data_IF_498347299431
#
_entry.id   IF_498347299431
#
_cell.length_a   1.000
_cell.length_b   1.000
_cell.length_c   1.000
_cell.angle_alpha   90.00
_cell.angle_beta   90.00
_cell.angle_gamma   90.00
#
_symmetry.space_group_name_H-M   'P 1'
#
loop_
_entity.id
_entity.type
_entity.pdbx_description
1 polymer ?
#
# COMPACT_ATOMS: atom_id res chain seq x y z
N UNK A 1 -4.16 44.12 -20.19
CA UNK A 1 -4.20 42.28 -20.16
C UNK A 1 -3.17 41.53 -19.41
N UNK A 2 -3.13 41.56 -17.98
CA UNK A 2 -1.90 40.58 -17.34
C UNK A 2 -1.99 39.30 -17.43
N UNK A 3 -0.99 39.09 -17.92
CA UNK A 3 -0.34 37.24 -18.22
C UNK A 3 -0.81 36.62 -17.85
N UNK A 4 -1.66 35.68 -17.53
CA UNK A 4 -2.03 34.63 -16.33
C UNK A 4 -0.40 33.84 -15.84
N UNK A 5 0.25 34.52 -14.75
CA UNK A 5 1.35 33.57 -13.93
C UNK A 5 1.07 32.39 -14.05
N UNK A 6 1.76 31.41 -14.44
CA UNK A 6 1.48 29.77 -14.73
C UNK A 6 2.22 29.91 -12.82
N UNK A 7 1.96 29.39 -12.26
CA UNK A 7 2.57 29.14 -11.25
C UNK A 7 3.61 27.84 -11.65
N UNK A 8 4.80 27.96 -10.92
CA UNK A 8 5.64 26.73 -11.47
C UNK A 8 5.20 25.60 -10.78
N UNK A 9 5.44 24.77 -11.01
CA UNK A 9 5.12 23.15 -10.36
C UNK A 9 6.32 23.35 -9.44
N UNK A 10 6.05 22.79 -7.66
CA UNK A 10 5.96 22.86 -6.52
C UNK A 10 7.25 22.26 -6.57
N UNK A 11 8.73 22.75 -6.08
CA UNK A 11 9.48 21.84 -5.80
C UNK A 11 9.85 20.78 -4.97
N UNK A 12 10.10 19.25 -6.00
CA UNK A 12 10.24 17.96 -5.49
C UNK A 12 9.91 18.16 -3.92
N UNK A 13 10.78 18.23 -2.68
CA UNK A 13 11.02 18.62 -1.38
C UNK A 13 9.49 18.67 -0.95
N UNK A 14 8.89 19.96 -1.55
CA UNK A 14 7.64 20.47 -1.03
C UNK A 14 6.37 20.04 -1.53
N UNK A 15 6.20 19.05 -2.45
CA UNK A 15 5.18 18.40 -2.77
C UNK A 15 4.48 17.19 -2.12
N UNK A 16 3.54 17.15 -1.45
CA UNK A 16 2.07 16.13 -0.61
C UNK A 16 2.38 15.45 -1.76
N UNK A 17 2.34 15.14 -2.84
CA UNK A 17 2.30 13.79 -3.80
C UNK A 17 3.18 13.34 -3.78
N UNK A 18 4.49 13.94 -3.83
CA UNK A 18 6.03 13.47 -3.58
C UNK A 18 6.08 12.94 -2.46
N UNK A 19 5.70 13.70 -1.41
CA UNK A 19 6.44 13.10 -0.15
C UNK A 19 5.48 11.68 0.26
N UNK A 20 4.53 11.87 -0.41
CA UNK A 20 3.12 10.59 0.00
C UNK A 20 3.71 9.26 -1.03
N UNK A 21 4.09 9.17 -2.38
CA UNK A 21 5.01 8.94 -3.13
C UNK A 21 6.53 8.01 -2.49
N UNK A 22 6.93 9.11 -1.91
CA UNK A 22 8.23 8.52 -1.61
C UNK A 22 8.55 7.62 -0.43
N UNK A 23 6.73 8.39 0.89
CA UNK A 23 6.69 7.43 2.02
C UNK A 23 6.18 6.03 1.92
N UNK A 24 5.48 5.69 0.16
CA UNK A 24 5.07 4.16 0.44
C UNK A 24 6.04 3.88 -0.13
N UNK A 25 7.25 4.38 -1.16
CA UNK A 25 8.07 3.73 -1.78
C UNK A 25 9.03 3.55 -0.86
N UNK A 26 9.40 4.09 0.19
CA UNK A 26 10.39 3.72 1.42
C UNK A 26 9.61 2.87 2.37
N UNK A 27 8.56 3.05 2.55
CA UNK A 27 7.93 2.07 3.40
C UNK A 27 7.75 0.55 2.60
N UNK A 28 7.54 0.03 1.64
CA UNK A 28 7.55 -0.32 0.62
C UNK A 28 8.90 -1.20 0.98
N UNK A 29 10.07 -0.72 0.29
CA UNK A 29 11.96 -0.79 0.27
C UNK A 29 12.00 -1.35 1.58
N UNK A 30 11.77 -1.02 2.97
CA UNK A 30 11.95 -1.30 4.37
C UNK A 30 11.07 -2.05 4.16
N UNK A 31 10.10 -2.66 4.49
CA UNK A 31 8.85 -3.83 4.18
C UNK A 31 9.46 -5.18 3.25
N UNK A 32 9.98 -5.22 2.90
CA UNK A 32 10.80 -5.95 1.55
C UNK A 32 12.15 -6.50 2.34
N UNK A 33 12.60 -5.16 2.68
CA UNK A 33 14.37 -5.68 3.20
C UNK A 33 13.90 -6.20 4.31
N UNK A 34 12.92 -6.04 5.65
CA UNK A 34 12.94 -6.77 6.99
C UNK A 34 12.55 -8.37 6.33
N UNK A 35 11.56 -8.25 5.59
CA UNK A 35 10.98 -9.69 5.21
C UNK A 35 12.02 -10.50 4.60
N UNK A 36 12.84 -9.96 3.85
CA UNK A 36 14.22 -10.67 3.11
C UNK A 36 14.94 -11.29 3.99
N UNK A 37 15.35 -9.87 4.80
CA UNK A 37 16.24 -10.36 6.02
C UNK A 37 15.79 -11.63 6.97
N UNK A 38 14.40 -11.94 6.89
CA UNK A 38 14.42 -12.73 8.25
C UNK A 38 13.92 -13.92 7.42
N UNK A 39 13.43 -13.97 6.05
CA UNK A 39 13.42 -15.32 5.65
C UNK A 39 14.62 -15.75 5.37
N UNK A 40 15.79 -14.99 4.91
CA UNK A 40 17.11 -15.59 4.30
C UNK A 40 17.75 -16.17 5.66
N UNK A 41 17.28 -15.57 6.89
CA UNK A 41 18.09 -16.07 7.36
C UNK A 41 17.28 -17.46 8.23
N UNK A 42 16.03 -17.78 7.82
CA UNK A 42 15.09 -18.91 7.91
C UNK A 42 15.85 -20.35 6.43
N UNK A 43 15.72 -19.31 5.72
CA UNK A 43 16.01 -20.60 4.50
C UNK A 43 17.24 -20.94 3.77
N UNK A 44 18.55 -19.84 4.29
CA UNK A 44 19.76 -20.03 4.27
C UNK A 44 20.27 -20.92 5.66
N UNK A 45 20.05 -22.10 5.71
CA UNK A 45 21.01 -23.00 5.91
C UNK A 45 22.10 -22.73 5.27
N UNK A 46 23.15 -22.54 5.94
CA UNK A 46 24.32 -21.81 5.81
C UNK A 46 24.65 -22.91 5.53
N UNK A 47 25.59 -23.22 4.36
CA UNK A 47 26.19 -24.74 3.47
C UNK A 47 27.35 -24.38 3.81
N UNK A 48 27.46 -24.98 4.93
CA UNK A 48 28.52 -24.74 6.27
C UNK A 48 29.53 -25.85 6.63
N UNK A 49 30.64 -25.75 6.86
CA UNK A 49 31.64 -26.39 7.17
C UNK A 49 30.89 -27.82 8.18
N UNK A 50 30.28 -27.53 9.04
CA UNK A 50 29.61 -28.90 9.28
C UNK A 50 29.05 -29.72 8.82
N UNK A 51 28.02 -28.97 8.01
CA UNK A 51 27.28 -30.16 6.58
C UNK A 51 28.44 -30.87 6.08
N UNK A 52 29.37 -30.12 5.66
CA UNK A 52 30.96 -30.77 4.91
C UNK A 52 31.19 -32.34 5.87
N UNK A 53 31.63 -31.71 7.16
CA UNK A 53 31.36 -32.64 7.77
C UNK A 53 30.90 -33.83 7.95
N UNK A 54 29.49 -33.34 8.09
CA UNK A 54 28.37 -34.33 7.89
C UNK A 54 28.49 -35.79 6.44
N UNK A 55 28.71 -34.63 5.19
CA UNK A 55 28.65 -35.47 4.37
C UNK A 55 29.94 -36.55 4.54
N UNK A 56 31.51 -36.17 5.23
CA UNK A 56 32.32 -36.68 5.50
C UNK A 56 32.29 -38.06 6.32
N UNK A 57 31.27 -37.91 7.22
CA UNK A 57 31.12 -39.01 8.48
C UNK A 57 29.76 -40.13 7.90
N UNK A 58 29.04 -39.49 6.61
CA UNK A 58 27.56 -40.25 5.68
C UNK A 58 28.96 -41.05 4.90
N UNK A 59 29.44 -40.62 4.24
CA UNK A 59 30.49 -41.18 3.38
C UNK A 59 31.68 -42.08 4.31
N UNK A 60 32.28 -41.61 5.27
CA UNK A 60 33.05 -43.17 5.43
C UNK A 60 32.29 -44.32 6.26
N UNK A 61 31.02 -43.48 6.85
CA UNK A 61 30.09 -44.97 7.36
C UNK A 61 29.78 -45.95 6.37
N UNK A 62 29.27 -45.42 5.00
CA UNK A 62 28.81 -46.36 4.39
C UNK A 62 30.18 -46.80 3.73
N UNK A 63 31.64 -46.22 3.87
CA UNK A 63 32.96 -46.95 3.40
C UNK A 63 32.68 -48.35 3.76
N UNK A 64 32.60 -48.11 5.58
CA UNK A 64 33.07 -49.00 6.48
C UNK A 64 32.72 -49.80 6.19
N UNK A 65 31.32 -50.16 5.69
CA UNK A 65 30.23 -50.91 5.19
C UNK A 65 30.25 -52.44 4.20
N UNK A 66 31.04 -51.91 3.41
CA UNK A 66 32.02 -52.78 2.61
C UNK A 66 30.84 -52.48 1.32
N UNK A 67 31.74 -53.50 0.42
CA UNK A 67 31.08 -53.53 -1.18
C UNK A 67 31.34 -55.08 -1.64
N UNK A 68 30.42 -55.95 -1.36
CA UNK A 68 29.05 -55.97 -1.05
C UNK A 68 29.06 -55.67 0.45
N UNK A 69 27.87 -54.90 0.56
CA UNK A 69 27.43 -54.37 2.30
C UNK A 69 26.83 -55.73 3.32
N UNK A 70 28.11 -55.51 4.65
CA UNK A 70 27.69 -55.94 5.27
C UNK A 70 26.16 -55.84 6.63
N UNK A 71 25.13 -56.42 5.80
CA UNK A 71 23.89 -56.48 6.43
C UNK A 71 23.72 -57.06 7.68
N UNK A 72 24.71 -57.38 8.56
CA UNK A 72 24.22 -57.65 10.22
C UNK A 72 24.91 -56.26 10.61
N UNK A 73 26.13 -55.98 10.35
CA UNK A 73 27.09 -54.63 11.26
C UNK A 73 26.24 -53.58 10.40
N UNK A 74 25.59 -53.38 9.72
CA UNK A 74 24.66 -52.02 9.24
C UNK A 74 23.23 -51.97 10.06
N UNK A 75 22.75 -53.26 10.19
CA UNK A 75 21.64 -53.01 11.43
C UNK A 75 22.10 -52.89 12.59
N UNK A 76 23.07 -53.43 13.27
CA UNK A 76 23.59 -52.73 14.35
C UNK A 76 24.10 -51.34 14.36
N UNK A 77 24.61 -50.83 13.55
CA UNK A 77 24.65 -49.43 13.71
C UNK A 77 23.97 -48.56 13.65
N UNK A 78 23.02 -48.79 12.61
CA UNK A 78 21.65 -48.23 12.11
C UNK A 78 20.69 -48.33 13.33
N UNK A 79 20.78 -49.28 13.77
CA UNK A 79 19.34 -49.39 15.22
C UNK A 79 20.63 -48.49 16.38
N UNK A 80 21.31 -48.61 16.56
CA UNK A 80 22.07 -47.56 17.65
C UNK A 80 22.14 -46.31 17.29
N UNK A 81 22.08 -45.76 16.10
CA UNK A 81 22.13 -44.31 15.55
C UNK A 81 20.88 -44.05 15.65
N UNK A 82 19.72 -44.66 15.58
CA UNK A 82 18.20 -44.70 15.54
C UNK A 82 17.62 -43.83 14.27
N UNK A 83 18.42 -44.49 13.57
CA UNK A 83 18.13 -44.33 11.64
C UNK A 83 17.52 -45.20 10.79
N UNK A 84 17.10 -44.98 10.27
CA UNK A 84 16.26 -46.58 8.88
C UNK A 84 17.31 -45.71 7.51
N UNK A 85 17.27 -47.08 6.84
CA UNK A 85 18.16 -47.40 5.47
C UNK A 85 17.65 -48.41 5.05
N UNK A 86 17.74 -47.65 3.76
CA UNK A 86 17.35 -48.38 2.72
C UNK A 86 18.39 -48.29 1.40
N UNK A 87 18.69 -49.62 1.47
CA UNK A 87 20.22 -50.10 0.36
C UNK A 87 19.67 -51.06 -0.81
N UNK A 88 19.73 -49.93 -2.11
CA UNK A 88 19.57 -50.52 -3.63
C UNK A 88 20.38 -50.72 -4.38
N UNK A 89 20.40 -51.60 -5.38
CA UNK A 89 21.80 -51.95 -6.08
C UNK A 89 21.42 -50.02 -6.81
N UNK A 90 23.12 -49.84 -7.23
CA UNK A 90 22.96 -48.53 -8.33
C UNK A 90 22.70 -49.10 -9.55
N UNK A 91 21.38 -49.02 -10.62
CA UNK A 91 21.16 -48.47 -11.71
C UNK A 91 21.29 -47.21 -11.95
N UNK A 92 21.47 -46.94 -13.76
CA UNK A 92 21.56 -45.31 -14.11
C UNK A 92 20.27 -45.11 -15.01
N UNK A 93 19.78 -44.19 -15.13
CA UNK A 93 18.60 -43.84 -16.09
C UNK A 93 19.45 -43.04 -17.63
N UNK A 94 18.91 -43.27 -18.57
CA UNK A 94 19.17 -42.41 -20.00
C UNK A 94 19.54 -40.97 -20.29
N UNK A 95 20.07 -40.29 -19.06
CA UNK A 95 20.34 -39.26 -18.32
C UNK A 95 21.35 -39.13 -17.63
N UNK A 96 21.75 -40.25 -17.20
CA UNK A 96 23.07 -40.73 -16.34
C UNK A 96 23.09 -40.23 -14.89
N UNK A 97 22.26 -40.47 -14.50
CA UNK A 97 21.51 -39.84 -13.00
C UNK A 97 21.21 -41.26 -12.54
N UNK A 98 22.46 -41.52 -10.86
CA UNK A 98 21.69 -42.58 -10.16
C UNK A 98 20.88 -42.62 -9.85
N UNK A 99 20.10 -43.95 -9.76
CA UNK A 99 19.15 -43.98 -9.63
C UNK A 99 18.73 -45.24 -8.35
N UNK A 100 17.75 -45.89 -7.61
CA UNK A 100 17.63 -46.81 -6.68
C UNK A 100 17.04 -47.98 -7.98
N UNK A 101 17.17 -49.25 -7.91
CA UNK A 101 17.26 -50.70 -8.88
C UNK A 101 16.22 -51.12 -7.02
N UNK A 102 16.80 -52.61 -7.90
CA UNK A 102 16.69 -53.19 -6.82
C UNK A 102 16.80 -53.46 -5.45
N UNK A 103 16.02 -53.22 -4.37
CA UNK A 103 16.32 -53.47 -2.89
C UNK A 103 16.93 -55.01 -2.27
N UNK A 104 17.89 -54.18 -2.02
CA UNK A 104 19.30 -55.13 -1.88
C UNK A 104 18.86 -55.89 0.22
N UNK A 105 18.59 -54.71 0.84
CA UNK A 105 18.12 -54.59 2.31
C UNK A 105 17.37 -53.29 2.89
N UNK A 106 16.59 -53.37 3.37
CA UNK A 106 15.44 -52.37 3.66
C UNK A 106 15.14 -52.60 5.36
N UNK A 107 15.20 -51.26 6.42
CA UNK A 107 14.14 -51.11 7.54
C UNK A 107 13.51 -50.46 7.50
N UNK A 108 13.52 -49.46 6.21
CA UNK A 108 13.02 -47.95 5.55
C UNK A 108 10.90 -48.84 6.40
N UNK A 109 10.67 -47.95 7.35
CA UNK A 109 8.92 -47.78 7.22
C UNK A 109 8.04 -47.51 5.78
N UNK A 110 6.97 -48.23 5.30
CA UNK A 110 5.95 -49.24 4.48
C UNK A 110 5.32 -47.81 3.85
N UNK A 111 5.49 -46.69 4.82
CA UNK A 111 4.92 -45.27 4.20
C UNK A 111 5.87 -44.36 3.46
N UNK A 112 7.27 -44.84 3.72
CA UNK A 112 8.58 -43.79 2.60
C UNK A 112 8.65 -44.23 1.77
N UNK A 113 8.14 -43.51 0.58
CA UNK A 113 8.37 -43.95 -1.01
C UNK A 113 9.73 -43.01 -1.63
N UNK A 114 10.77 -43.99 -2.11
CA UNK A 114 12.33 -43.70 -2.56
C UNK A 114 11.93 -42.58 -3.79
N UNK A 115 11.00 -42.73 -4.58
CA UNK A 115 10.71 -42.19 -6.39
C UNK A 115 11.25 -41.04 -5.96
N UNK A 116 10.68 -40.03 -4.42
CA UNK A 116 10.54 -38.53 -4.56
C UNK A 116 11.51 -38.08 -3.98
N UNK A 117 12.51 -38.18 -4.32
CA UNK A 117 13.83 -37.08 -3.88
C UNK A 117 13.77 -35.64 -3.59
N UNK A 118 13.38 -34.67 -2.68
CA UNK A 118 13.88 -33.35 -3.11
C UNK A 118 15.01 -32.87 -2.59
N UNK A 119 16.13 -32.97 -3.57
CA UNK A 119 17.35 -32.96 -2.63
C UNK A 119 18.00 -31.37 -2.72
N UNK A 120 18.55 -30.84 -1.89
CA UNK A 120 19.13 -29.55 -1.62
C UNK A 120 20.45 -28.90 -1.53
N UNK A 121 21.00 -30.35 -1.54
CA UNK A 121 22.84 -30.15 -1.12
C UNK A 121 23.01 -31.56 -1.65
N UNK A 122 24.74 -31.42 -2.30
CA UNK A 122 25.24 -32.48 -2.60
C UNK A 122 26.87 -32.27 -1.99
N UNK A 123 27.67 -33.25 -1.97
CA UNK A 123 28.74 -33.07 -1.42
C UNK A 123 29.86 -32.82 -1.90
N UNK A 124 30.24 -33.07 -3.73
CA UNK A 124 30.66 -31.97 -4.52
C UNK A 124 31.03 -30.59 -4.60
N UNK A 125 29.75 -30.02 -4.11
CA UNK A 125 29.49 -28.22 -4.14
C UNK A 125 30.28 -28.07 -2.91
N UNK A 126 30.18 -29.08 -1.93
CA UNK A 126 30.91 -28.71 -0.42
C UNK A 126 32.53 -29.34 -0.67
N UNK A 127 33.36 -29.78 -1.36
CA UNK A 127 34.06 -30.31 -1.56
C UNK A 127 35.21 -28.86 -2.23
N UNK A 128 34.66 -28.59 -2.97
CA UNK A 128 34.66 -27.42 -3.65
C UNK A 128 34.60 -26.19 -3.23
N UNK A 129 33.59 -25.98 -2.69
CA UNK A 129 33.85 -24.56 -1.53
C UNK A 129 34.82 -24.62 0.01
N UNK A 130 35.33 -25.64 0.68
CA UNK A 130 35.85 -26.02 2.02
C UNK A 130 36.76 -26.52 1.32
N UNK A 131 37.04 -27.03 0.33
CA UNK A 131 38.67 -27.98 -0.10
C UNK A 131 38.94 -29.37 1.19
N UNK A 132 37.75 -29.75 1.30
CA UNK A 132 37.78 -31.23 1.72
C UNK A 132 37.47 -32.10 0.86
N UNK A 133 38.31 -33.58 0.90
CA UNK A 133 38.36 -34.58 0.74
C UNK A 133 37.07 -35.57 1.00
N UNK A 134 35.95 -35.48 0.07
CA UNK A 134 34.74 -36.27 0.94
C UNK A 134 35.22 -37.88 -0.46
N UNK A 135 35.40 -39.49 0.37
CA UNK A 135 35.39 -40.16 -0.57
C UNK A 135 34.65 -40.53 -1.57
N UNK A 136 33.25 -40.44 -0.97
CA UNK A 136 31.91 -40.86 -1.38
C UNK A 136 30.69 -39.76 -1.93
N UNK A 137 29.92 -40.02 -2.88
CA UNK A 137 29.01 -38.77 -3.42
C UNK A 137 28.25 -38.95 -2.62
N UNK A 138 27.92 -38.03 -1.42
CA UNK A 138 26.90 -38.06 -0.58
C UNK A 138 25.87 -36.47 -1.26
N UNK A 139 24.23 -36.66 -1.09
CA UNK A 139 23.65 -35.86 -1.13
C UNK A 139 22.35 -36.11 -0.28
N UNK A 140 22.07 -34.73 0.02
CA UNK A 140 21.02 -34.61 0.85
C UNK A 140 19.88 -33.94 0.85
N UNK A 141 18.92 -33.89 1.39
CA UNK A 141 17.06 -33.72 0.65
C UNK A 141 16.56 -34.27 1.45
N UNK A 142 15.35 -34.45 1.44
CA UNK A 142 13.65 -34.73 1.39
C UNK A 142 13.24 -35.90 1.33
N UNK A 143 12.42 -36.72 1.89
CA UNK A 143 11.67 -37.63 1.18
C UNK A 143 10.34 -37.25 1.91
N UNK A 144 9.70 -37.00 1.15
CA UNK A 144 8.06 -36.20 2.27
C UNK A 144 8.54 -34.96 3.44
N UNK A 145 8.42 -35.35 4.34
CA UNK A 145 8.44 -34.27 5.32
C UNK A 145 10.23 -34.92 6.25
N UNK A 146 10.92 -35.97 5.79
CA UNK A 146 11.76 -36.44 6.71
C UNK A 146 13.08 -36.07 5.66
N UNK A 147 14.04 -35.61 6.83
CA UNK A 147 15.13 -35.66 6.31
C UNK A 147 16.31 -37.10 5.69
N UNK A 148 16.79 -36.94 4.31
CA UNK A 148 17.61 -38.24 3.93
C UNK A 148 18.83 -37.23 3.49
N UNK A 149 19.86 -38.14 3.83
CA UNK A 149 21.37 -38.51 3.30
C UNK A 149 21.44 -39.70 2.43
N UNK A 150 21.67 -39.38 1.03
CA UNK A 150 21.83 -40.83 -0.16
C UNK A 150 22.94 -40.69 -0.29
N UNK A 151 24.17 -42.21 -0.06
CA UNK A 151 25.51 -41.46 -0.53
C UNK A 151 25.40 -42.92 -1.95
N UNK A 152 26.27 -42.49 -2.73
CA UNK A 152 26.38 -43.66 -3.88
C UNK A 152 27.59 -44.10 -3.25
N UNK A 153 27.95 -45.21 -3.28
CA UNK A 153 29.47 -46.03 -3.15
C UNK A 153 30.08 -46.66 -4.37
N UNK A 154 29.42 -46.72 -5.81
CA UNK A 154 29.41 -46.80 -7.30
C UNK A 154 28.80 -47.94 -7.23
N UNK A 155 28.11 -49.37 -6.57
CA UNK A 155 27.25 -50.17 -6.86
C UNK A 155 25.80 -49.87 -5.81
N UNK A 156 26.23 -49.48 -4.95
CA UNK A 156 25.04 -49.13 -3.73
C UNK A 156 24.50 -47.99 -4.04
N UNK A 157 23.43 -47.64 -3.28
CA UNK A 157 22.65 -46.04 -2.95
C UNK A 157 22.41 -46.35 -1.48
N UNK A 158 22.73 -45.70 -0.68
CA UNK A 158 22.13 -46.19 0.68
C UNK A 158 21.27 -44.98 1.10
N UNK A 159 20.37 -45.19 1.09
CA UNK A 159 19.10 -44.10 1.50
C UNK A 159 18.97 -43.78 3.07
N UNK A 160 19.97 -43.28 3.78
CA UNK A 160 19.55 -42.67 5.05
C UNK A 160 18.71 -41.47 5.96
N UNK A 161 17.44 -42.58 6.56
CA UNK A 161 16.32 -41.43 6.89
C UNK A 161 16.59 -41.55 8.53
N UNK A 162 16.11 -39.89 9.30
CA UNK A 162 16.17 -39.92 10.84
C UNK A 162 14.49 -39.48 10.75
N UNK A 163 13.96 -40.13 11.68
CA UNK A 163 13.11 -39.71 12.27
C UNK A 163 12.73 -38.47 13.18
N UNK A 164 13.12 -37.50 12.20
CA UNK A 164 13.32 -36.23 12.54
C UNK A 164 12.46 -35.36 11.70
N UNK A 165 11.18 -34.30 12.10
CA UNK A 165 10.45 -33.82 11.58
C UNK A 165 10.90 -32.49 12.32
N UNK A 166 11.82 -31.29 11.39
CA UNK A 166 11.80 -30.29 11.64
C UNK A 166 10.78 -29.70 12.07
N UNK A 167 11.40 -28.34 13.03
CA UNK A 167 10.20 -28.01 13.16
C UNK A 167 9.23 -27.05 12.89
N UNK A 168 7.84 -26.79 12.48
CA UNK A 168 7.59 -26.07 11.34
C UNK A 168 8.11 -24.41 11.71
N UNK A 169 8.03 -23.95 10.25
CA UNK A 169 8.48 -22.16 10.53
C UNK A 169 7.43 -21.48 10.76
N UNK A 170 6.13 -21.90 11.29
CA UNK A 170 5.04 -21.25 11.08
C UNK A 170 4.96 -20.07 11.63
N UNK A 171 6.45 -19.69 12.61
CA UNK A 171 6.24 -18.48 13.07
C UNK A 171 7.03 -17.01 12.80
N UNK A 172 7.71 -17.66 11.46
CA UNK A 172 8.13 -16.46 10.27
C UNK A 172 7.19 -16.14 9.14
N UNK A 173 5.98 -16.83 9.00
CA UNK A 173 4.47 -16.44 8.60
C UNK A 173 3.51 -15.36 9.73
N UNK A 174 3.89 -15.75 11.00
CA UNK A 174 2.73 -15.02 11.80
C UNK A 174 3.35 -14.03 11.86
N UNK A 175 5.20 -13.82 11.78
CA UNK A 175 5.63 -12.62 11.98
C UNK A 175 5.57 -11.54 10.46
N UNK A 176 5.58 -12.19 9.25
CA UNK A 176 5.43 -11.37 8.55
C UNK A 176 3.74 -10.68 8.40
N UNK A 177 3.19 -11.36 8.55
CA UNK A 177 1.65 -10.80 8.42
C UNK A 177 1.56 -9.92 9.60
N UNK A 178 1.75 -10.04 11.11
CA UNK A 178 1.87 -8.88 11.69
C UNK A 178 2.72 -7.64 11.67
N UNK A 179 3.97 -7.63 11.09
CA UNK A 179 4.97 -6.62 9.94
C UNK A 179 3.71 -6.02 9.28
N UNK A 180 3.11 -6.70 8.40
CA UNK A 180 2.25 -6.66 7.32
C UNK A 180 1.26 -5.79 7.72
N UNK A 181 0.44 -5.89 8.65
CA UNK A 181 -0.50 -5.30 9.66
C UNK A 181 0.12 -3.99 10.24
N UNK A 182 0.88 -4.00 10.87
CA UNK A 182 1.66 -2.62 11.02
C UNK A 182 2.32 -1.52 10.47
N UNK A 183 2.61 -2.00 9.14
CA UNK A 183 2.28 -1.39 7.76
C UNK A 183 1.51 -0.40 7.36
N UNK A 184 0.15 -1.47 7.56
CA UNK A 184 -0.56 -1.11 6.61
C UNK A 184 -1.36 0.23 7.54
N UNK A 185 -1.64 -0.15 8.91
CA UNK A 185 -2.17 0.67 10.04
C UNK A 185 -1.01 2.16 10.15
N UNK A 186 0.06 2.02 9.57
CA UNK A 186 1.30 3.29 9.85
C UNK A 186 1.01 4.08 8.34
N UNK A 187 0.60 3.30 7.11
CA UNK A 187 0.16 4.08 6.19
C UNK A 187 -1.18 4.70 6.04
N UNK A 188 -2.08 4.23 6.88
CA UNK A 188 -3.63 4.73 6.83
C UNK A 188 -3.74 5.85 7.44
N UNK A 189 -2.57 5.66 8.75
CA UNK A 189 -2.88 7.25 9.83
C UNK A 189 -1.78 8.47 9.02
N UNK A 190 -0.68 7.50 8.64
CA UNK A 190 0.16 8.78 7.77
C UNK A 190 -0.86 9.16 6.56
N UNK A 191 -1.69 8.68 5.61
CA UNK A 191 -2.79 9.24 4.32
C UNK A 191 -3.48 9.91 5.27
N UNK A 192 -4.28 9.51 6.48
CA UNK A 192 -5.34 10.47 7.22
C UNK A 192 -4.85 12.00 7.71
N UNK A 193 -3.35 12.07 8.33
CA UNK A 193 -2.84 13.06 8.64
C UNK A 193 -2.88 13.96 7.59
N UNK A 194 -2.41 13.92 6.14
CA UNK A 194 -1.97 14.53 5.33
C UNK A 194 -2.84 14.89 4.53
N UNK A 195 -4.42 14.01 4.29
CA UNK A 195 -5.54 14.33 3.99
C UNK A 195 -6.26 15.44 4.94
N UNK A 196 -5.90 15.84 5.77
CA UNK A 196 -6.55 16.55 6.82
C UNK A 196 -7.05 17.49 5.97
N UNK A 197 -6.23 18.56 5.35
CA UNK A 197 -6.82 19.93 4.72
C UNK A 197 -7.83 19.62 3.72
N UNK A 198 -7.68 18.67 3.06
CA UNK A 198 -9.33 18.56 2.14
C UNK A 198 -10.70 18.29 3.12
N UNK A 199 -10.54 17.81 4.23
CA UNK A 199 -11.69 17.48 5.00
C UNK A 199 -12.21 18.68 5.22
N UNK A 200 -11.19 19.60 6.23
CA UNK A 200 -11.33 20.96 6.20
C UNK A 200 -12.03 22.04 5.11
N UNK A 201 -12.02 21.27 3.96
CA UNK A 201 -12.38 22.41 2.65
C UNK A 201 -13.49 21.49 2.46
N UNK A 202 -13.83 20.78 2.85
CA UNK A 202 -15.19 19.79 2.78
C UNK A 202 -16.19 20.57 3.60
N UNK A 203 -15.71 20.52 4.84
CA UNK A 203 -16.74 21.27 5.46
C UNK A 203 -17.27 22.77 5.39
N UNK A 204 -16.12 23.28 4.76
CA UNK A 204 -16.06 24.79 4.68
C UNK A 204 -17.00 25.17 3.17
N UNK A 205 -16.79 24.67 2.28
CA UNK A 205 -17.82 23.71 1.31
C UNK A 205 -19.28 24.18 1.36
N UNK A 206 -19.68 23.01 2.43
CA UNK A 206 -20.60 22.72 3.45
C UNK A 206 -21.18 24.24 4.01
N UNK A 207 -20.27 24.65 4.30
CA UNK A 207 -20.92 26.21 5.48
C UNK A 207 -20.82 27.15 4.08
N UNK A 208 -19.90 27.29 3.04
CA UNK A 208 -20.34 28.34 1.81
C UNK A 208 -21.59 28.43 0.89
N UNK A 209 -22.26 26.73 0.87
CA UNK A 209 -23.61 26.73 0.57
C UNK A 209 -25.02 27.08 1.45
N UNK A 210 -24.08 26.83 2.67
CA UNK A 210 -25.56 27.53 3.78
C UNK A 210 -25.52 29.02 4.20
N UNK A 211 -24.44 29.45 3.19
CA UNK A 211 -24.82 31.42 3.12
C UNK A 211 -23.57 31.88 4.37
N UNK A 212 -22.28 31.18 4.87
CA UNK A 212 -21.26 31.59 5.83
C UNK A 212 -20.33 32.13 4.46
N UNK A 213 -19.94 33.23 3.81
CA UNK A 213 -19.03 34.16 3.66
C UNK A 213 -17.78 34.93 4.54
N UNK A 214 -18.37 34.88 5.80
CA UNK A 214 -17.19 35.92 6.66
C UNK A 214 -16.03 34.49 7.36
N UNK A 215 -16.28 33.30 7.15
CA UNK A 215 -15.05 32.52 7.71
C UNK A 215 -14.21 32.42 6.99
N UNK A 216 -12.91 31.65 7.13
CA UNK A 216 -11.74 31.30 6.18
C UNK A 216 -10.86 29.95 6.75
N UNK A 217 -10.56 29.32 5.61
CA UNK A 217 -10.50 27.98 5.78
C UNK A 217 -9.04 28.41 6.25
N UNK A 218 -8.96 26.99 7.66
CA UNK A 218 -7.21 27.42 7.72
C UNK A 218 -6.24 27.02 7.13
N UNK A 219 -5.15 27.37 6.51
CA UNK A 219 -3.99 27.23 5.93
C UNK A 219 -3.38 25.94 6.69
N UNK A 220 -2.97 24.66 5.80
CA UNK A 220 -2.15 24.22 6.79
C UNK A 220 -1.08 23.73 5.85
N UNK A 221 0.22 23.35 6.56
CA UNK A 221 1.31 23.51 5.17
C UNK A 221 1.72 24.25 4.55
N UNK A 222 2.62 23.80 4.11
CA UNK A 222 3.34 24.21 2.43
C UNK A 222 3.17 24.08 1.21
N UNK A 223 1.96 22.98 1.11
CA UNK A 223 2.41 22.34 -0.48
C UNK A 223 1.13 22.67 -1.07
N UNK A 224 0.57 21.66 -1.99
CA UNK A 224 -0.60 21.89 -2.92
C UNK A 224 -1.82 22.21 -2.55
N UNK A 225 -1.89 21.33 -1.27
CA UNK A 225 -3.32 21.40 -0.28
C UNK A 225 -3.12 22.76 0.59
N UNK A 226 -2.05 23.29 0.84
CA UNK A 226 -2.05 24.50 1.63
C UNK A 226 -2.42 25.67 0.36
N UNK A 227 -1.85 25.54 -1.07
CA UNK A 227 -2.05 26.72 -2.21
C UNK A 227 -3.57 26.47 -2.23
N UNK A 228 -4.19 25.24 -2.18
CA UNK A 228 -5.59 25.43 -2.71
C UNK A 228 -6.43 25.73 -1.45
N UNK A 229 -5.75 25.63 -0.55
CA UNK A 229 -6.68 26.37 0.63
C UNK A 229 -6.97 27.79 0.55
N UNK A 230 -5.57 28.59 0.13
CA UNK A 230 -5.20 29.75 -0.13
C UNK A 230 -5.91 30.46 -1.29
N UNK A 231 -6.32 29.57 -2.59
CA UNK A 231 -7.11 29.68 -3.66
C UNK A 231 -8.21 29.75 -3.12
N UNK A 232 -8.88 28.70 -2.83
CA UNK A 232 -10.42 28.95 -2.04
C UNK A 232 -10.36 29.99 -1.51
N UNK A 233 -9.75 30.61 -0.53
CA UNK A 233 -10.18 31.72 0.22
C UNK A 233 -10.11 32.71 -0.30
N UNK A 234 -9.64 33.36 -1.13
CA UNK A 234 -9.81 34.04 -2.65
C UNK A 234 -11.09 34.15 -3.09
N UNK A 235 -10.98 32.78 -3.64
CA UNK A 235 -12.21 32.82 -4.64
C UNK A 235 -13.67 33.35 -3.75
N UNK A 236 -13.95 32.71 -2.13
CA UNK A 236 -14.34 33.15 -1.26
C UNK A 236 -14.91 34.86 -1.31
N UNK A 237 -13.70 35.44 -1.16
CA UNK A 237 -13.27 36.98 -1.21
C UNK A 237 -13.97 37.78 -2.16
N UNK A 238 -13.51 36.76 -3.33
CA UNK A 238 -14.27 37.57 -4.65
C UNK A 238 -15.33 37.50 -4.69
N UNK A 239 -16.27 36.53 -4.06
CA UNK A 239 -17.35 36.03 -4.21
C UNK A 239 -18.36 37.15 -3.39
N UNK A 240 -17.44 37.93 -1.86
CA UNK A 240 -18.23 38.26 -1.10
C UNK A 240 -17.88 40.00 -1.70
N UNK A 241 -17.29 40.27 -2.83
CA UNK A 241 -17.10 41.42 -2.80
C UNK A 241 -18.28 41.36 -4.38
N UNK A 242 -18.36 40.78 -5.10
CA UNK A 242 -19.02 40.91 -6.36
C UNK A 242 -20.68 40.93 -5.58
N UNK A 243 -21.01 39.77 -4.60
CA UNK A 243 -22.03 40.14 -4.13
C UNK A 243 -22.43 41.76 -3.12
N UNK A 244 -21.30 42.26 -2.31
CA UNK A 244 -21.46 43.65 -2.11
C UNK A 244 -21.60 44.72 -3.36
N UNK A 245 -20.72 44.73 -4.25
CA UNK A 245 -21.04 45.37 -5.45
C UNK A 245 -22.39 45.27 -5.90
N UNK A 246 -22.80 44.77 -6.22
CA UNK A 246 -24.25 44.13 -6.90
C UNK A 246 -24.99 44.73 -5.66
N UNK A 247 -25.22 44.39 -4.61
CA UNK A 247 -26.42 45.27 -3.75
C UNK A 247 -25.99 46.85 -3.92
N UNK A 248 -24.54 47.39 -4.25
CA UNK A 248 -24.28 48.86 -3.80
C UNK A 248 -24.73 49.37 -5.55
N UNK A 249 -24.99 48.06 -6.33
CA UNK A 249 -25.47 48.96 -7.79
C UNK A 249 -26.94 48.82 -7.51
N UNK A 250 -27.93 48.19 -7.12
CA UNK A 250 -29.16 48.22 -7.24
C UNK A 250 -29.64 49.16 -6.28
N UNK A 251 -28.94 49.63 -5.70
CA UNK A 251 -29.17 51.03 -4.49
C UNK A 251 -29.67 52.04 -5.03
N UNK A 252 -27.85 52.03 -5.65
CA UNK A 252 -27.69 53.39 -6.56
C UNK A 252 -28.61 53.40 -7.88
N UNK A 253 -28.91 52.17 -8.54
CA UNK A 253 -29.94 52.33 -9.42
C UNK A 253 -31.42 52.99 -9.44
N UNK A 254 -31.57 52.05 -8.00
CA UNK A 254 -33.26 52.63 -7.40
C UNK A 254 -33.05 54.48 -7.04
N UNK A 255 -32.04 54.52 -6.44
CA UNK A 255 -32.00 56.46 -5.93
C UNK A 255 -32.23 56.94 -7.82
N UNK A 256 -31.39 56.55 -8.63
CA UNK A 256 -31.42 57.22 -9.55
C UNK A 256 -32.31 57.30 -10.50
N UNK A 257 -33.31 56.15 -10.47
CA UNK A 257 -34.76 55.59 -10.95
C UNK A 257 -35.74 56.51 -10.21
N UNK A 258 -35.78 56.70 -8.82
CA UNK A 258 -36.55 57.39 -8.18
C UNK A 258 -36.72 59.67 -8.58
N UNK A 259 -35.66 60.12 -8.84
CA UNK A 259 -35.74 60.91 -9.19
C UNK A 259 -36.33 61.15 -10.84
N UNK A 260 -36.40 60.42 -11.53
CA UNK A 260 -37.23 60.73 -13.01
C UNK A 260 -39.01 60.52 -12.22
N UNK A 261 -38.94 59.38 -11.62
CA UNK A 261 -40.55 59.06 -11.24
C UNK A 261 -40.82 60.02 -10.26
N UNK A 262 -40.56 60.93 -9.91
CA UNK A 262 -40.67 62.45 -8.84
C UNK A 262 -40.94 63.66 -10.28
N UNK A 263 -40.13 63.34 -10.66
CA UNK A 263 -40.30 64.52 -12.52
C UNK A 263 -41.48 63.78 -12.86
N UNK A 264 -42.36 62.80 -13.42
CA UNK A 264 -43.11 62.28 -13.93
C UNK A 264 -44.63 62.41 -12.99
N UNK A 265 -44.47 62.61 -12.07
CA UNK A 265 -45.50 62.49 -11.52
C UNK A 265 -46.45 63.96 -11.34
N UNK A 266 -44.41 64.84 -11.04
CA UNK A 266 -45.10 66.07 -10.94
C UNK A 266 -45.66 66.72 -12.45
N UNK A 267 -45.19 66.09 -13.32
CA UNK A 267 -45.38 66.81 -15.12
C UNK A 267 -47.26 66.05 -15.33
N UNK A 268 -47.44 65.45 -14.40
CA UNK A 268 -48.87 64.91 -14.53
C UNK A 268 -49.31 65.56 -13.89
N UNK A 269 -49.41 66.07 -12.57
CA UNK A 269 -49.98 67.30 -11.66
C UNK A 269 -49.91 68.29 -12.73
N UNK A 270 -49.41 68.72 -13.69
CA UNK A 270 -49.39 70.14 -14.18
C UNK A 270 -50.24 70.22 -15.72
N UNK A 271 -50.53 68.51 -15.99
CA UNK A 271 -51.34 68.57 -17.13
C UNK A 271 -52.83 68.71 -16.83
N UNK A 272 -53.61 69.65 -18.14
CA UNK A 272 -54.50 69.69 -18.12
C UNK A 272 -55.42 68.24 -17.98
N UNK A 273 -57.02 68.44 -17.10
CA UNK A 273 -57.37 66.83 -16.73
C UNK A 273 -57.54 66.64 -18.26
N UNK A 274 -57.90 65.37 -18.41
CA UNK A 274 -57.56 64.17 -19.43
C UNK A 274 -58.12 63.19 -18.92
N UNK A 275 -59.10 62.05 -19.38
CA UNK A 275 -59.35 60.65 -18.96
C UNK A 275 -58.65 59.63 -18.56
N UNK A 276 -56.79 59.80 -19.37
CA UNK A 276 -56.01 59.20 -19.15
C UNK A 276 -55.24 59.58 -18.46
N UNK A 277 -55.03 60.55 -17.24
CA UNK A 277 -54.11 61.08 -16.44
C UNK A 277 -54.21 59.95 -15.04
N UNK A 278 -55.53 59.50 -15.15
CA UNK A 278 -55.13 58.64 -13.68
C UNK A 278 -54.59 57.90 -14.50
N UNK A 279 -54.74 56.92 -15.40
CA UNK A 279 -53.89 55.62 -15.81
C UNK A 279 -52.84 55.69 -16.14
N UNK A 280 -52.17 56.93 -16.01
CA UNK A 280 -50.88 57.78 -16.36
C UNK A 280 -50.29 57.25 -14.89
N UNK A 281 -50.57 57.77 -14.15
CA UNK A 281 -50.71 57.95 -12.44
C UNK A 281 -50.54 56.76 -11.63
N UNK A 282 -51.73 55.96 -12.42
CA UNK A 282 -51.35 54.35 -11.67
C UNK A 282 -50.54 53.62 -12.09
N UNK A 283 -50.21 53.81 -13.75
CA UNK A 283 -48.86 53.20 -14.15
C UNK A 283 -46.85 53.57 -13.10
N UNK A 284 -47.47 54.91 -12.80
CA UNK A 284 -45.91 55.31 -12.31
C UNK A 284 -45.68 54.56 -10.49
N UNK A 285 -47.12 54.85 -10.13
CA UNK A 285 -46.90 54.30 -9.07
C UNK A 285 -46.89 52.83 -8.92
N UNK A 286 -47.63 52.05 -9.89
CA UNK A 286 -47.22 50.19 -9.75
C UNK A 286 -45.49 50.31 -10.45
N UNK A 287 -44.98 51.49 -11.12
CA UNK A 287 -43.27 51.15 -11.40
C UNK A 287 -42.59 51.30 -9.51
N UNK A 288 -43.23 52.32 -9.25
CA UNK A 288 -42.74 53.10 -7.89
C UNK A 288 -42.31 51.84 -6.88
N UNK A 289 -43.63 50.75 -6.91
CA UNK A 289 -44.21 49.98 -6.03
C UNK A 289 -43.00 48.21 -6.76
N UNK A 290 -42.90 48.26 -7.75
CA UNK A 290 -41.99 47.27 -8.34
C UNK A 290 -40.78 47.36 -8.13
N UNK A 291 -39.66 48.43 -8.24
CA UNK A 291 -38.77 49.09 -7.76
C UNK A 291 -38.24 48.58 -6.08
N UNK A 292 -39.56 49.01 -5.57
CA UNK A 292 -39.34 48.73 -3.78
C UNK A 292 -39.31 47.50 -3.61
N UNK A 293 -40.44 46.73 -4.37
CA UNK A 293 -40.96 45.10 -4.33
C UNK A 293 -39.12 44.51 -4.45
N UNK A 294 -38.49 44.91 -5.46
CA UNK A 294 -37.32 44.37 -6.57
C UNK A 294 -35.98 44.26 -4.98
N UNK A 295 -35.96 45.72 -4.23
CA UNK A 295 -34.80 45.98 -3.64
C UNK A 295 -35.76 45.31 -2.16
N UNK A 296 -36.65 44.81 -1.78
CA UNK A 296 -36.95 44.16 -0.71
C UNK A 296 -36.89 42.79 -0.87
N UNK A 297 -37.12 42.31 -2.37
CA UNK A 297 -36.88 40.50 -2.44
C UNK A 297 -35.80 40.74 -2.61
N UNK A 298 -34.37 41.84 -2.88
CA UNK A 298 -32.89 41.26 -3.04
C UNK A 298 -32.16 41.26 -1.57
N UNK A 299 -32.87 42.17 -0.59
CA UNK A 299 -33.06 42.43 1.16
C UNK A 299 -33.19 41.11 1.48
N UNK A 300 -33.92 40.38 1.53
CA UNK A 300 -34.98 38.94 1.86
C UNK A 300 -33.77 37.94 1.52
N UNK A 301 -33.72 37.66 0.27
CA UNK A 301 -33.18 37.03 -0.38
C UNK A 301 -31.45 36.55 -0.16
N UNK A 302 -31.64 37.82 0.43
CA UNK A 302 -29.96 37.59 0.87
C UNK A 302 -29.50 36.74 2.05
N UNK A 303 -28.73 35.51 2.22
CA UNK A 303 -28.56 34.38 3.09
C UNK A 303 -27.39 35.02 4.15
N UNK A 304 -27.08 36.27 3.86
CA UNK A 304 -25.88 36.46 4.90
C UNK A 304 -26.02 37.67 6.02
N UNK A 305 -27.51 37.92 6.35
CA UNK A 305 -27.55 39.03 7.08
C UNK A 305 -28.08 38.60 9.05
N UNK A 306 -28.37 36.81 9.10
CA UNK A 306 -28.25 36.81 10.14
C UNK A 306 -27.40 37.22 11.49
N UNK A 307 -26.28 37.30 11.03
CA UNK A 307 -25.47 37.98 12.41
C UNK A 307 -24.64 39.31 12.69
N UNK A 308 -25.40 40.07 12.47
CA UNK A 308 -25.33 41.62 13.07
C UNK A 308 -26.06 41.82 13.65
N UNK A 309 -27.45 41.29 14.63
CA UNK A 309 -28.53 41.83 15.29
C UNK A 309 -27.48 41.10 16.49
N UNK A 310 -26.98 41.93 17.27
CA UNK A 310 -26.63 42.31 18.96
C UNK A 310 -25.74 43.25 19.29
#
# INVERSE_FOLDING_TARGET
MENPKIKLPYPFRKSLFNRLGLLVVVFTIILIAVLYYRFEYSFTTQDSILDAHENYYYSKMVESWGNPPDTIHIREEITNLKMWCGIFKREENNLGISMPGLQYWSNLPSEIFIDEIYSWSKSTYLTEMYDIEIPLDVIFGNIGDYPVAVVDNGNYLFYMIINYIPPSEWYNVVFAVILAIIFILGLYFFIRYYLKPVHLMKNRIESLEKGDLKSKIHIIGEDELADLSKSMNKMIEEINLLLASKHQLLLDVSHELRSPLARMQFLIEMMPKHSNLIKLREEINFLESMIENLLLSDRLSMPYKILDLN
#
